data_IF_854295011788
#
_entry.id   IF_854295011788
#
_cell.length_a   1.000
_cell.length_b   1.000
_cell.length_c   1.000
_cell.angle_alpha   90.00
_cell.angle_beta   90.00
_cell.angle_gamma   90.00
#
_symmetry.space_group_name_H-M   'P 1'
#
loop_
_entity.id
_entity.type
_entity.pdbx_description
1 polymer ?
#
# COMPACT_ATOMS: atom_id res chain seq x y z
N UNK A 1 -0.72 -6.92 18.63
CA UNK A 1 0.35 -6.79 18.40
C UNK A 1 0.54 -5.29 19.81
N UNK A 2 1.44 -5.42 21.21
CA UNK A 2 1.71 -4.73 22.19
C UNK A 2 2.61 -3.67 21.96
N UNK A 3 2.62 -2.64 21.91
CA UNK A 3 4.17 -1.83 21.16
C UNK A 3 4.79 -1.56 21.97
N UNK A 4 6.08 -1.66 21.34
CA UNK A 4 6.89 -0.72 22.76
C UNK A 4 7.22 0.24 23.46
N UNK A 5 6.07 0.96 22.92
CA UNK A 5 5.99 2.48 23.07
C UNK A 5 5.26 2.55 24.11
N UNK A 6 4.27 1.41 24.58
CA UNK A 6 3.49 1.63 25.77
C UNK A 6 3.81 1.10 26.83
N UNK A 7 5.36 0.47 27.22
CA UNK A 7 5.97 0.47 28.11
C UNK A 7 6.91 1.73 28.74
N UNK A 8 5.72 2.01 29.89
CA UNK A 8 6.53 3.12 30.26
C UNK A 8 8.19 2.94 31.22
N UNK A 9 8.42 2.04 31.63
CA UNK A 9 9.77 1.56 32.30
C UNK A 9 10.67 1.53 31.01
N UNK A 10 11.11 1.53 29.62
CA UNK A 10 11.66 1.90 28.51
C UNK A 10 11.80 3.47 27.83
N UNK A 11 13.03 4.00 28.27
CA UNK A 11 12.87 5.35 28.13
C UNK A 11 12.48 5.73 26.46
N UNK A 12 11.59 6.80 26.38
CA UNK A 12 11.82 6.79 24.85
C UNK A 12 12.37 7.19 23.93
N UNK A 13 13.83 7.92 23.70
CA UNK A 13 15.07 7.60 23.39
C UNK A 13 15.50 6.06 23.11
N UNK A 14 15.21 5.15 23.85
CA UNK A 14 15.63 3.40 23.99
C UNK A 14 14.59 3.14 22.74
N UNK A 15 13.07 2.97 23.20
CA UNK A 15 12.45 3.23 22.11
C UNK A 15 12.48 3.73 20.90
N UNK A 16 12.91 4.35 20.36
CA UNK A 16 13.27 5.26 19.12
C UNK A 16 14.55 4.53 19.03
N UNK A 17 15.16 4.08 19.76
CA UNK A 17 16.73 3.63 18.96
C UNK A 17 16.44 2.09 18.45
N UNK A 18 15.65 1.06 19.31
CA UNK A 18 15.46 0.24 19.28
C UNK A 18 13.83 -0.05 17.67
N UNK A 19 13.70 0.99 17.32
CA UNK A 19 12.66 0.86 16.55
C UNK A 19 13.77 1.28 15.36
N UNK A 20 14.97 2.14 15.49
CA UNK A 20 15.57 2.26 14.15
C UNK A 20 16.38 0.93 13.78
N UNK A 21 16.78 0.15 14.76
CA UNK A 21 17.30 -1.57 15.02
C UNK A 21 16.54 -2.50 14.05
N UNK A 22 15.27 -2.24 14.42
CA UNK A 22 14.29 -2.75 13.36
C UNK A 22 12.94 -3.58 14.74
N UNK A 23 13.54 -3.37 16.02
CA UNK A 23 12.66 -4.28 16.94
C UNK A 23 11.60 -2.95 16.70
N UNK A 24 10.30 -3.58 16.46
CA UNK A 24 9.32 -3.22 16.77
C UNK A 24 8.09 -3.53 17.19
N UNK A 25 8.01 -4.59 17.71
CA UNK A 25 7.28 -5.51 18.52
C UNK A 25 8.14 -6.67 19.36
N UNK A 26 7.29 -6.47 20.20
CA UNK A 26 7.73 -7.05 21.79
C UNK A 26 8.08 -8.52 22.06
N UNK A 27 7.44 -9.21 21.23
CA UNK A 27 7.66 -10.60 20.76
C UNK A 27 9.65 -10.50 20.39
N UNK A 28 9.42 -9.93 19.13
CA UNK A 28 10.44 -10.08 18.82
C UNK A 28 11.63 -9.96 19.66
N UNK A 29 11.57 -8.57 20.29
CA UNK A 29 12.04 -8.10 21.28
C UNK A 29 12.91 -8.42 22.22
N UNK A 30 11.56 -9.56 22.41
CA UNK A 30 12.21 -10.23 24.05
C UNK A 30 12.91 -11.89 23.22
N UNK A 31 12.31 -12.89 21.84
CA UNK A 31 13.63 -13.54 21.69
C UNK A 31 14.37 -13.67 21.32
N UNK A 32 14.95 -12.35 21.20
CA UNK A 32 16.04 -12.07 20.56
C UNK A 32 17.64 -12.28 21.65
N UNK A 33 18.60 -12.59 21.42
CA UNK A 33 19.91 -12.79 22.21
C UNK A 33 20.37 -11.34 22.80
N UNK A 34 20.37 -11.17 23.81
CA UNK A 34 20.88 -9.80 24.40
C UNK A 34 22.19 -9.52 24.27
N UNK A 35 23.20 -10.24 24.11
CA UNK A 35 24.15 -9.76 23.80
C UNK A 35 24.39 -9.45 22.48
N UNK A 36 23.75 -10.07 21.26
CA UNK A 36 23.44 -9.71 19.66
C UNK A 36 23.21 -8.36 19.36
N UNK A 37 21.72 -8.23 20.70
CA UNK A 37 21.24 -7.12 20.47
C UNK A 37 21.95 -6.22 20.98
N UNK A 38 22.47 -6.20 22.07
CA UNK A 38 23.36 -5.04 22.73
C UNK A 38 24.51 -4.41 21.54
N UNK A 39 25.27 -5.12 20.64
CA UNK A 39 26.04 -5.26 19.85
C UNK A 39 25.63 -4.14 18.69
N UNK A 40 24.09 -4.81 18.34
CA UNK A 40 23.23 -3.52 17.29
C UNK A 40 23.33 -2.49 17.92
N UNK A 41 22.45 -2.49 19.04
CA UNK A 41 22.17 -1.03 19.76
C UNK A 41 23.24 -0.31 19.72
N UNK A 42 24.05 -0.53 20.08
CA UNK A 42 25.55 0.11 20.65
C UNK A 42 25.75 1.16 18.92
N UNK A 43 25.96 -0.30 17.59
CA UNK A 43 26.03 0.47 16.67
C UNK A 43 25.44 1.05 15.95
N UNK A 44 24.14 1.27 16.31
CA UNK A 44 22.98 1.88 15.93
C UNK A 44 23.20 3.45 16.50
N UNK A 45 23.35 3.08 17.74
CA UNK A 45 23.32 4.67 18.72
C UNK A 45 25.07 5.40 18.17
N UNK A 46 25.78 4.90 17.93
CA UNK A 46 26.89 5.39 17.42
C UNK A 46 26.64 6.31 16.14
N UNK A 47 25.68 5.69 15.20
CA UNK A 47 25.47 5.73 13.82
C UNK A 47 24.69 7.12 13.93
N UNK A 48 23.54 6.99 14.63
CA UNK A 48 22.33 7.89 15.01
C UNK A 48 22.58 8.86 15.64
N UNK A 49 23.16 8.71 16.78
CA UNK A 49 23.42 9.43 17.98
C UNK A 49 21.64 10.23 18.86
N UNK A 50 21.13 8.76 18.80
CA UNK A 50 19.86 9.12 19.50
C UNK A 50 19.91 9.10 21.12
N UNK A 51 20.62 8.38 21.76
CA UNK A 51 20.88 8.42 23.30
C UNK A 51 21.82 9.12 23.52
N UNK A 52 22.52 9.62 24.76
CA UNK A 52 23.48 10.58 24.89
C UNK A 52 24.64 9.49 25.55
N UNK A 53 24.41 8.30 25.82
CA UNK A 53 25.03 7.40 26.23
C UNK A 53 25.13 5.99 25.81
N UNK A 54 25.60 5.23 25.73
CA UNK A 54 25.53 4.16 24.75
C UNK A 54 24.67 2.97 26.01
N UNK A 55 23.35 2.62 25.73
CA UNK A 55 23.21 1.45 26.63
C UNK A 55 24.46 0.39 26.58
N UNK A 56 24.05 -0.35 28.05
CA UNK A 56 24.85 -1.14 29.00
C UNK A 56 23.72 -2.43 28.90
N UNK A 57 24.64 -3.85 28.94
CA UNK A 57 23.38 -5.19 28.89
C UNK A 57 22.98 -4.73 30.29
N UNK A 58 23.25 -4.10 31.04
CA UNK A 58 22.18 -4.22 32.15
C UNK A 58 20.91 -2.88 31.61
N UNK A 59 20.71 -2.10 31.13
CA UNK A 59 19.74 -1.95 30.48
C UNK A 59 18.87 -2.36 29.66
N UNK A 60 19.88 -3.06 28.82
CA UNK A 60 19.14 -4.25 27.76
C UNK A 60 17.93 -5.05 28.53
N UNK A 61 18.62 -5.57 29.66
CA UNK A 61 18.14 -6.74 30.34
C UNK A 61 16.77 -6.18 31.16
N UNK A 62 17.22 -5.07 31.26
CA UNK A 62 15.87 -4.43 32.28
C UNK A 62 14.69 -3.86 31.51
N UNK A 63 15.07 -3.62 30.43
CA UNK A 63 13.90 -3.48 29.36
C UNK A 63 13.11 -4.44 28.65
N UNK A 64 13.88 -5.26 28.85
CA UNK A 64 13.47 -7.18 28.77
C UNK A 64 12.76 -7.75 30.28
N UNK A 65 13.11 -7.38 31.02
CA UNK A 65 12.34 -7.71 32.40
C UNK A 65 11.10 -6.84 32.77
N UNK A 66 11.16 -5.61 31.75
CA UNK A 66 9.88 -4.75 31.91
C UNK A 66 8.99 -5.30 30.73
N UNK A 67 9.48 -6.02 29.63
CA UNK A 67 8.34 -6.46 29.03
C UNK A 67 8.03 -7.79 29.30
N UNK A 68 8.99 -8.56 30.02
CA UNK A 68 8.29 -10.13 30.64
C UNK A 68 7.00 -10.12 31.66
N UNK A 69 7.54 -8.39 32.34
CA UNK A 69 6.55 -8.33 33.68
C UNK A 69 4.75 -7.96 33.15
N UNK A 70 5.31 -7.49 31.47
CA UNK A 70 3.75 -7.16 30.95
C UNK A 70 2.99 -8.57 30.42
N UNK A 71 4.10 -9.31 29.84
CA UNK A 71 3.37 -10.25 28.82
C UNK A 71 2.79 -11.25 30.32
N UNK A 72 3.62 -11.33 30.59
CA UNK A 72 2.98 -12.60 32.32
C UNK A 72 1.71 -12.01 32.86
N UNK A 73 1.00 -10.57 32.77
CA UNK A 73 0.01 -10.26 33.22
C UNK A 73 -1.11 -10.46 32.25
N UNK A 74 -1.12 -11.02 31.04
CA UNK A 74 -2.33 -11.63 30.24
C UNK A 74 -2.59 -12.74 30.02
N UNK A 75 -1.87 -13.87 30.96
CA UNK A 75 -1.60 -15.05 31.57
C UNK A 75 -2.44 -15.91 32.43
N UNK A 76 -3.20 -15.11 33.18
CA UNK A 76 -3.99 -15.46 34.71
C UNK A 76 -5.65 -15.61 33.86
N UNK A 77 -6.08 -16.81 34.16
CA UNK A 77 -6.86 -17.12 33.73
C UNK A 77 -7.82 -17.26 35.05
N UNK A 78 -8.88 -15.89 35.56
CA UNK A 78 -9.91 -16.30 36.13
C UNK A 78 -10.85 -16.90 36.23
N UNK A 79 -10.50 -18.24 36.50
CA UNK A 79 -11.92 -19.04 37.01
C UNK A 79 -12.81 -19.19 37.56
N UNK A 80 -14.48 -18.78 37.54
CA UNK A 80 -14.63 -19.30 38.76
C UNK A 80 -16.51 -19.45 37.66
N UNK A 81 -17.47 -20.56 38.41
CA UNK A 81 -17.58 -21.87 37.43
C UNK A 81 -19.39 -21.84 37.05
N UNK A 82 -19.38 -23.14 36.22
CA UNK A 82 -20.61 -23.56 35.84
C UNK A 82 -21.78 -24.02 37.18
N UNK A 83 -23.29 -23.44 36.99
CA UNK A 83 -24.02 -24.19 37.39
C UNK A 83 -25.16 -23.41 37.85
N UNK A 84 -26.37 -23.32 37.26
CA UNK A 84 -27.46 -24.30 37.33
C UNK A 84 -28.99 -23.73 36.39
N UNK A 85 -29.49 -24.92 35.42
CA UNK A 85 -30.78 -24.85 34.96
C UNK A 85 -31.94 -23.49 34.69
N UNK A 86 -32.37 -23.05 33.64
CA UNK A 86 -33.58 -23.56 33.74
C UNK A 86 -34.53 -23.23 32.18
N UNK A 87 -35.09 -24.31 31.62
CA UNK A 87 -35.95 -23.91 30.43
C UNK A 87 -36.89 -23.13 30.07
N UNK A 88 -37.06 -22.46 28.75
CA UNK A 88 -38.64 -22.13 27.93
C UNK A 88 -37.77 -22.18 26.34
N UNK A 89 -38.64 -23.36 25.54
CA UNK A 89 -39.68 -23.41 24.33
C UNK A 89 -39.73 -22.36 23.19
N UNK A 90 -39.24 -23.62 22.52
CA UNK A 90 -39.43 -23.35 20.96
C UNK A 90 -41.39 -23.28 20.63
N UNK A 91 -41.49 -22.82 19.74
CA UNK A 91 -42.83 -22.74 18.91
C UNK A 91 -42.69 -23.83 18.02
N UNK A 92 -43.42 -24.26 17.57
CA UNK A 92 -43.20 -25.38 16.81
C UNK A 92 -44.13 -24.84 15.32
N UNK A 93 -44.03 -25.31 14.01
CA UNK A 93 -44.29 -24.65 12.48
C UNK A 93 -45.37 -25.61 12.25
N UNK A 94 -46.59 -25.05 12.31
CA UNK A 94 -47.46 -26.01 11.09
C UNK A 94 -48.46 -24.98 10.31
N UNK A 95 -48.36 -25.39 9.32
CA UNK A 95 -49.16 -25.92 8.34
C UNK A 95 -50.23 -24.26 7.60
N UNK A 96 -50.60 -24.70 6.70
CA UNK A 96 -51.47 -24.61 5.84
C UNK A 96 -51.21 -25.19 4.14
N UNK A 97 -51.55 -26.18 3.94
CA UNK A 97 -51.77 -26.44 2.18
C UNK A 97 -53.40 -25.94 1.78
N UNK A 98 -53.28 -25.25 0.39
CA UNK A 98 -54.45 -26.12 -0.22
C UNK A 98 -53.69 -25.36 -1.76
N UNK A 99 -53.22 -25.81 -2.83
CA UNK A 99 -54.27 -26.87 -3.62
C UNK A 99 -54.85 -26.46 -4.89
N UNK A 100 -54.01 -26.42 -6.12
CA UNK A 100 -54.40 -27.11 -7.45
C UNK A 100 -53.60 -26.96 -8.35
N UNK A 101 -53.65 -28.47 -8.52
CA UNK A 101 -54.10 -29.27 -9.35
C UNK A 101 -54.14 -29.49 -10.96
N UNK A 102 -53.71 -30.32 -11.44
CA UNK A 102 -53.68 -30.54 -13.08
C UNK A 102 -52.70 -29.90 -14.02
N UNK A 103 -51.47 -30.42 -14.36
CA UNK A 103 -51.14 -31.33 -15.11
C UNK A 103 -50.13 -32.48 -15.12
N UNK A 104 -50.59 -33.77 -15.03
CA UNK A 104 -49.81 -34.51 -14.55
C UNK A 104 -50.09 -35.73 -16.23
N UNK A 105 -49.02 -36.09 -16.95
CA UNK A 105 -49.29 -36.92 -17.63
C UNK A 105 -49.43 -36.61 -19.34
N UNK A 106 -48.27 -36.61 -19.41
CA UNK A 106 -48.58 -36.18 -21.18
C UNK A 106 -47.04 -36.06 -21.98
N UNK A 107 -45.98 -35.97 -21.32
CA UNK A 107 -44.63 -35.81 -22.05
C UNK A 107 -43.65 -36.42 -21.65
N UNK A 108 -44.14 -37.97 -21.29
CA UNK A 108 -43.57 -39.03 -20.65
C UNK A 108 -43.29 -40.03 -21.72
N UNK A 109 -43.52 -39.96 -22.57
CA UNK A 109 -43.73 -41.25 -23.77
C UNK A 109 -43.33 -41.23 -25.05
N UNK A 110 -42.54 -39.63 -25.55
CA UNK A 110 -41.88 -39.65 -27.02
C UNK A 110 -41.11 -38.67 -26.68
N UNK A 111 -40.00 -39.37 -26.19
CA UNK A 111 -38.52 -38.76 -26.69
C UNK A 111 -37.52 -39.70 -25.90
N UNK A 112 -38.20 -41.40 -26.40
CA UNK A 112 -37.21 -42.71 -26.02
C UNK A 112 -36.82 -43.19 -26.97
N UNK A 113 -36.62 -42.21 -28.11
CA UNK A 113 -35.90 -43.04 -29.29
C UNK A 113 -34.57 -41.66 -29.97
N UNK A 114 -33.66 -41.37 -28.79
CA UNK A 114 -32.68 -40.80 -29.49
C UNK A 114 -31.30 -40.91 -28.82
N UNK A 115 -31.41 -41.92 -28.15
CA UNK A 115 -30.27 -42.59 -27.24
C UNK A 115 -29.36 -43.64 -28.51
N UNK A 116 -28.58 -43.36 -29.43
CA UNK A 116 -27.71 -43.84 -30.35
C UNK A 116 -26.92 -43.50 -31.14
N UNK A 117 -25.72 -42.52 -30.15
CA UNK A 117 -24.43 -42.65 -30.74
C UNK A 117 -24.25 -41.63 -29.54
N UNK A 118 -23.40 -42.25 -29.00
CA UNK A 118 -21.78 -42.47 -27.96
C UNK A 118 -21.51 -42.72 -26.87
N UNK A 119 -21.68 -44.27 -27.10
CA UNK A 119 -21.11 -45.34 -26.38
C UNK A 119 -19.26 -45.02 -26.29
N UNK A 120 -19.33 -44.08 -25.78
CA UNK A 120 -17.67 -43.73 -24.73
C UNK A 120 -17.24 -45.18 -24.88
N UNK A 121 -16.64 -45.95 -25.45
CA UNK A 121 -15.40 -47.12 -25.13
C UNK A 121 -14.68 -46.18 -23.78
N UNK A 122 -15.31 -46.78 -22.30
CA UNK A 122 -14.65 -47.18 -21.20
C UNK A 122 -13.79 -47.98 -21.14
N UNK A 123 -12.54 -47.80 -21.25
CA UNK A 123 -11.66 -48.46 -21.64
C UNK A 123 -11.54 -49.32 -20.27
N UNK A 124 -11.52 -50.81 -19.81
CA UNK A 124 -11.17 -51.43 -18.91
C UNK A 124 -10.28 -51.66 -18.43
N UNK A 125 -9.28 -50.90 -18.74
CA UNK A 125 -8.17 -50.56 -17.44
C UNK A 125 -8.04 -49.03 -16.96
N UNK A 126 -9.39 -48.45 -16.92
CA UNK A 126 -9.18 -47.08 -15.80
C UNK A 126 -9.31 -47.54 -14.55
N UNK A 127 -8.27 -47.24 -13.85
CA UNK A 127 -8.24 -46.87 -12.84
C UNK A 127 -9.08 -46.67 -11.82
N UNK A 128 -9.94 -46.51 -11.67
CA UNK A 128 -10.69 -45.35 -10.48
C UNK A 128 -10.25 -44.94 -9.08
N UNK A 129 -9.60 -43.85 -9.62
CA UNK A 129 -8.66 -42.88 -8.19
C UNK A 129 -9.38 -42.46 -7.49
N UNK A 130 -10.82 -42.34 -7.35
CA UNK A 130 -12.07 -41.76 -6.52
C UNK A 130 -12.00 -42.86 -5.06
N UNK A 131 -11.90 -43.97 -5.20
CA UNK A 131 -11.86 -45.09 -4.23
C UNK A 131 -10.33 -44.78 -2.89
N UNK A 132 -9.47 -43.84 -3.62
CA UNK A 132 -7.81 -44.13 -3.52
C UNK A 132 -8.37 -43.39 -2.13
N UNK A 133 -7.64 -43.67 -0.67
CA UNK A 133 -7.64 -42.53 0.20
C UNK A 133 -6.81 -41.46 0.45
N UNK A 134 -5.83 -41.05 -0.67
CA UNK A 134 -5.17 -39.99 -0.52
C UNK A 134 -5.73 -39.29 -1.46
N UNK A 135 -6.90 -39.55 -2.43
CA UNK A 135 -7.71 -38.74 -3.17
C UNK A 135 -8.55 -37.84 -2.33
N UNK A 136 -9.47 -39.29 -1.90
CA UNK A 136 -10.08 -38.66 -0.86
C UNK A 136 -9.58 -37.77 -0.08
N UNK A 137 -8.73 -38.11 1.20
CA UNK A 137 -8.02 -36.57 1.73
C UNK A 137 -8.03 -35.03 0.82
N UNK A 138 -7.79 -35.49 -0.22
CA UNK A 138 -7.52 -34.32 -1.17
C UNK A 138 -8.58 -33.90 -1.38
N UNK A 139 -9.61 -34.56 -1.94
CA UNK A 139 -11.48 -34.32 -2.39
C UNK A 139 -12.53 -33.70 -1.14
N UNK A 140 -11.71 -34.10 -0.30
CA UNK A 140 -12.22 -33.09 1.11
C UNK A 140 -11.74 -31.73 1.44
N UNK A 141 -10.67 -31.35 0.88
CA UNK A 141 -10.00 -30.27 0.88
C UNK A 141 -10.38 -29.61 -0.17
N UNK A 142 -10.59 -29.55 -1.65
CA UNK A 142 -10.91 -29.35 -2.40
C UNK A 142 -12.06 -28.95 -2.71
N UNK A 143 -12.24 -27.18 -3.64
CA UNK A 143 -12.76 -26.51 -3.63
C UNK A 143 -14.28 -27.19 -4.50
N UNK A 144 -15.47 -27.10 -3.69
CA UNK A 144 -16.69 -27.59 -4.16
C UNK A 144 -17.11 -26.69 -5.26
N UNK A 145 -17.32 -27.16 -6.72
CA UNK A 145 -17.65 -26.02 -7.39
C UNK A 145 -19.15 -26.06 -7.32
N UNK A 146 -19.78 -25.00 -6.74
CA UNK A 146 -21.00 -24.37 -6.82
C UNK A 146 -21.47 -23.98 -8.19
N UNK A 147 -22.60 -24.54 -8.80
CA UNK A 147 -23.34 -24.63 -10.01
C UNK A 147 -23.50 -22.99 -9.78
N UNK A 148 -23.32 -21.75 -11.05
CA UNK A 148 -23.36 -20.75 -11.17
C UNK A 148 -25.44 -20.52 -11.46
N UNK A 149 -26.09 -19.78 -10.50
CA UNK A 149 -27.06 -19.57 -10.47
C UNK A 149 -27.78 -18.70 -11.82
N UNK A 150 -28.50 -18.96 -13.04
CA UNK A 150 -28.60 -18.07 -14.02
C UNK A 150 -28.84 -16.92 -14.08
N UNK A 151 -29.45 -16.36 -12.75
CA UNK A 151 -29.60 -14.89 -12.71
C UNK A 151 -28.39 -14.19 -12.79
N UNK A 152 -27.28 -14.91 -11.85
CA UNK A 152 -26.29 -14.14 -11.58
C UNK A 152 -25.72 -13.85 -12.83
N UNK A 153 -25.41 -15.21 -13.87
CA UNK A 153 -24.98 -15.08 -15.39
C UNK A 153 -25.37 -13.98 -16.23
N UNK A 154 -26.52 -13.82 -15.86
CA UNK A 154 -27.45 -12.94 -17.12
C UNK A 154 -27.13 -11.55 -16.32
N UNK A 155 -27.54 -10.87 -15.12
CA UNK A 155 -26.86 -9.73 -14.46
C UNK A 155 -25.25 -9.51 -14.64
N UNK A 156 -24.91 -10.04 -14.85
CA UNK A 156 -23.13 -9.82 -15.01
C UNK A 156 -22.63 -9.99 -16.24
N UNK A 157 -23.53 -10.83 -17.39
CA UNK A 157 -22.99 -10.60 -19.10
C UNK A 157 -22.24 -11.76 -19.20
N UNK A 158 -22.04 -12.44 -18.26
CA UNK A 158 -20.48 -14.13 -18.15
C UNK A 158 -21.08 -14.45 -19.63
N UNK A 159 -20.25 -14.55 -20.33
CA UNK A 159 -19.57 -15.70 -21.53
C UNK A 159 -19.64 -16.83 -21.22
N UNK A 160 -19.51 -17.75 -21.63
CA UNK A 160 -19.32 -19.02 -21.80
C UNK A 160 -17.70 -19.06 -21.76
N UNK A 161 -16.95 -18.48 -22.38
CA UNK A 161 -15.63 -18.26 -22.38
C UNK A 161 -14.64 -17.76 -21.50
N UNK A 162 -15.56 -16.96 -20.06
CA UNK A 162 -15.09 -16.24 -19.06
C UNK A 162 -15.55 -17.70 -17.85
N UNK A 163 -16.01 -18.72 -18.54
CA UNK A 163 -15.71 -19.77 -17.12
C UNK A 163 -14.53 -20.85 -17.60
N UNK A 164 -13.96 -20.98 -16.31
CA UNK A 164 -12.98 -21.55 -16.54
C UNK A 164 -13.20 -23.08 -16.39
N UNK A 165 -12.11 -24.07 -18.12
CA UNK A 165 -12.56 -24.98 -17.86
C UNK A 165 -12.75 -25.97 -17.23
N UNK A 166 -12.77 -26.58 -16.62
CA UNK A 166 -12.74 -27.56 -15.41
C UNK A 166 -11.83 -28.93 -15.97
N UNK A 167 -10.76 -29.35 -15.55
CA UNK A 167 -10.28 -30.91 -15.91
C UNK A 167 -10.85 -32.31 -15.09
N UNK A 168 -12.15 -32.46 -15.76
CA UNK A 168 -12.76 -34.33 -15.02
C UNK A 168 -11.31 -35.25 -15.04
N UNK A 169 -11.24 -35.51 -14.17
CA UNK A 169 -10.05 -36.35 -13.09
C UNK A 169 -10.01 -37.67 -13.96
N UNK A 170 -11.54 -37.93 -13.74
CA UNK A 170 -12.01 -39.60 -15.14
C UNK A 170 -11.32 -39.55 -16.15
N UNK A 171 -10.99 -38.15 -17.13
CA UNK A 171 -10.47 -38.01 -18.32
C UNK A 171 -9.31 -38.18 -18.20
N UNK A 172 -8.48 -37.72 -17.31
CA UNK A 172 -6.73 -37.78 -16.89
C UNK A 172 -6.31 -39.16 -16.97
N UNK A 173 -5.11 -39.29 -18.04
CA UNK A 173 -4.24 -40.86 -17.85
C UNK A 173 -2.87 -40.38 -17.59
N UNK A 174 -1.89 -41.04 -16.62
CA UNK A 174 -1.04 -40.55 -15.74
C UNK A 174 -0.94 -39.79 -15.03
N UNK A 175 0.27 -39.09 -14.06
CA UNK A 175 0.73 -37.96 -13.10
C UNK A 175 -0.06 -37.14 -13.67
N UNK A 176 -0.82 -36.46 -12.66
CA UNK A 176 -0.84 -34.96 -13.22
C UNK A 176 -0.85 -33.87 -11.81
N UNK A 177 0.05 -32.86 -12.01
CA UNK A 177 -0.01 -31.98 -11.09
C UNK A 177 -1.06 -31.56 -10.85
N UNK A 178 -2.18 -31.36 -10.22
CA UNK A 178 -2.61 -30.14 -9.58
C UNK A 178 -2.46 -29.26 -8.96
N UNK A 179 -2.01 -27.99 -9.79
CA UNK A 179 -1.77 -26.85 -8.60
C UNK A 179 -2.70 -26.03 -8.11
N UNK A 180 -3.02 -26.74 -7.09
CA UNK A 180 -4.13 -25.38 -6.04
C UNK A 180 -3.52 -24.38 -5.37
N UNK A 181 -3.30 -23.35 -6.60
CA UNK A 181 -3.30 -22.09 -6.35
C UNK A 181 -4.56 -21.06 -6.28
N UNK A 182 -4.76 -21.39 -4.76
CA UNK A 182 -5.63 -20.09 -4.38
C UNK A 182 -6.29 -18.95 -5.41
N UNK A 183 -7.35 -18.09 -5.76
CA UNK A 183 -7.53 -17.65 -6.54
C UNK A 183 -6.72 -15.95 -6.00
N UNK A 184 -6.95 -15.89 -5.59
CA UNK A 184 -5.85 -14.25 -5.15
C UNK A 184 -4.60 -14.51 -5.55
N UNK A 185 -3.60 -15.60 -6.10
CA UNK A 185 -3.04 -15.06 -6.26
C UNK A 185 -2.78 -15.18 -8.31
N UNK A 186 -3.60 -15.41 -8.42
CA UNK A 186 -3.84 -15.77 -10.14
C UNK A 186 -3.93 -14.32 -10.56
N UNK A 187 -4.57 -13.57 -9.87
CA UNK A 187 -5.77 -11.77 -10.19
C UNK A 187 -4.13 -10.70 -9.66
N UNK A 188 -3.02 -11.25 -8.76
CA UNK A 188 -2.10 -10.45 -8.31
C UNK A 188 -0.98 -10.83 -9.80
N UNK A 189 -0.86 -12.19 -9.97
CA UNK A 189 0.58 -12.22 -11.43
C UNK A 189 -0.52 -11.36 -12.64
N UNK A 190 -1.41 -11.57 -13.38
CA UNK A 190 -1.89 -10.63 -14.37
C UNK A 190 -1.49 -9.06 -13.60
N UNK A 191 -2.04 -8.78 -12.88
CA UNK A 191 -1.61 -7.46 -12.23
C UNK A 191 -0.54 -7.04 -12.31
N UNK A 192 0.71 -7.53 -12.09
CA UNK A 192 1.78 -7.11 -12.50
C UNK A 192 2.50 -7.47 -13.28
N UNK A 193 1.69 -8.27 -14.23
CA UNK A 193 2.55 -8.27 -15.91
C UNK A 193 1.93 -6.94 -16.54
N UNK A 194 0.76 -6.33 -16.23
CA UNK A 194 0.37 -5.19 -16.58
C UNK A 194 1.16 -4.07 -16.33
N UNK A 195 1.82 -3.90 -14.67
CA UNK A 195 2.24 -3.21 -14.42
C UNK A 195 3.94 -3.25 -15.11
N UNK A 196 4.49 -4.68 -15.08
CA UNK A 196 5.79 -4.85 -15.59
C UNK A 196 5.63 -4.31 -16.85
N UNK A 197 4.95 -4.23 -18.05
CA UNK A 197 4.53 -3.43 -19.22
C UNK A 197 4.52 -2.13 -19.13
N UNK A 198 3.75 -1.30 -18.27
CA UNK A 198 4.00 -0.43 -18.28
C UNK A 198 5.10 0.63 -17.89
N UNK A 199 6.15 -0.14 -16.82
CA UNK A 199 7.82 0.63 -16.62
C UNK A 199 8.60 -0.50 -17.10
N UNK A 200 8.75 -0.49 -18.36
CA UNK A 200 9.55 -1.67 -19.38
C UNK A 200 9.96 -2.63 -18.54
N UNK A 201 9.93 -2.97 -17.38
CA UNK A 201 10.63 -3.70 -16.43
C UNK A 201 10.37 -5.34 -17.28
N UNK A 202 11.86 -6.19 -18.15
CA UNK A 202 11.40 -7.41 -18.17
C UNK A 202 11.16 -7.96 -17.14
N UNK A 203 10.03 -8.91 -16.99
CA UNK A 203 9.45 -9.49 -16.36
C UNK A 203 9.88 -10.92 -16.39
N UNK A 204 10.92 -11.20 -17.47
CA UNK A 204 11.75 -12.82 -17.52
C UNK A 204 12.81 -12.46 -16.97
N UNK A 205 13.61 -11.38 -16.39
CA UNK A 205 14.12 -11.29 -15.40
C UNK A 205 14.42 -10.82 -13.77
N UNK A 206 13.06 -10.67 -13.05
CA UNK A 206 12.43 -11.05 -11.88
C UNK A 206 12.10 -12.61 -11.50
N UNK A 207 13.24 -13.14 -11.25
CA UNK A 207 13.18 -14.63 -10.71
C UNK A 207 12.01 -14.35 -8.94
N UNK A 208 11.44 -15.86 -8.98
CA UNK A 208 10.85 -15.77 -8.04
C UNK A 208 12.43 -16.08 -6.72
N UNK A 209 11.47 -15.42 -5.32
CA UNK A 209 12.13 -15.88 -4.47
C UNK A 209 12.86 -17.09 -4.11
N UNK A 210 11.50 -18.30 -4.37
CA UNK A 210 11.22 -19.27 -4.22
C UNK A 210 12.86 -20.05 -5.12
N UNK A 211 12.99 -19.42 -6.23
CA UNK A 211 13.83 -19.69 -7.20
C UNK A 211 15.43 -18.84 -6.97
N UNK A 212 16.13 -18.30 -5.87
CA UNK A 212 17.17 -17.85 -5.67
C UNK A 212 17.70 -18.97 -4.93
N UNK A 213 18.66 -19.45 -5.42
CA UNK A 213 19.60 -20.60 -5.21
C UNK A 213 20.54 -19.54 -4.38
N UNK A 214 21.31 -20.63 -2.97
CA UNK A 214 22.10 -19.82 -1.66
C UNK A 214 23.58 -19.58 -2.67
N UNK A 215 23.43 -19.19 -3.84
CA UNK A 215 24.51 -18.94 -4.58
C UNK A 215 24.46 -17.31 -5.15
N UNK A 216 25.31 -16.42 -4.17
CA UNK A 216 25.90 -15.18 -4.33
C UNK A 216 26.31 -14.40 -5.34
N UNK A 217 25.44 -14.79 -6.42
CA UNK A 217 25.32 -14.13 -7.96
C UNK A 217 25.49 -12.76 -7.98
N UNK A 218 26.86 -12.28 -7.71
CA UNK A 218 27.33 -10.96 -7.61
C UNK A 218 27.38 -10.42 -9.11
N UNK A 219 26.08 -9.76 -10.00
CA UNK A 219 25.77 -9.07 -10.50
C UNK A 219 26.75 -7.55 -10.94
N UNK A 220 27.47 -7.84 -11.98
CA UNK A 220 28.58 -6.85 -12.33
C UNK A 220 27.50 -5.39 -12.69
N UNK A 221 27.32 -4.02 -12.24
CA UNK A 221 26.56 -3.00 -12.18
C UNK A 221 26.82 -2.84 -13.62
N UNK A 222 25.60 -2.91 -14.55
CA UNK A 222 25.70 -1.97 -15.90
C UNK A 222 26.18 -0.95 -16.14
N UNK A 223 26.94 -0.96 -17.07
CA UNK A 223 27.72 0.31 -17.74
C UNK A 223 26.95 1.97 -17.51
N UNK A 224 27.46 2.09 -16.66
CA UNK A 224 26.53 3.79 -16.78
C UNK A 224 26.71 4.46 -17.87
N UNK A 225 25.67 4.18 -19.21
CA UNK A 225 25.87 4.80 -19.78
C UNK A 225 26.05 6.71 -19.79
N UNK A 226 26.88 7.30 -20.64
CA UNK A 226 27.05 8.88 -20.34
C UNK A 226 26.12 9.58 -19.77
N UNK A 227 26.59 10.02 -18.36
CA UNK A 227 25.73 10.51 -17.40
C UNK A 227 25.34 11.88 -17.78
N UNK A 228 23.83 11.38 -18.56
CA UNK A 228 23.18 12.77 -18.31
C UNK A 228 23.44 13.81 -17.22
N UNK A 229 23.95 15.28 -17.54
CA UNK A 229 24.63 16.04 -16.46
C UNK A 229 23.36 16.28 -15.10
N UNK A 230 22.35 15.77 -15.47
CA UNK A 230 21.65 15.92 -14.30
C UNK A 230 21.70 15.31 -13.06
N UNK A 231 22.86 13.83 -13.31
CA UNK A 231 23.09 13.47 -12.12
C UNK A 231 24.50 13.41 -11.57
N UNK A 232 25.07 14.18 -12.10
CA UNK A 232 26.55 15.01 -11.60
C UNK A 232 26.41 15.68 -10.92
N UNK A 233 26.91 15.49 -9.48
CA UNK A 233 27.46 17.13 -8.94
C UNK A 233 28.05 18.01 -9.66
N UNK A 234 27.24 18.96 -10.00
CA UNK A 234 27.35 19.75 -10.97
C UNK A 234 28.96 20.15 -10.66
N UNK A 235 29.49 19.78 -11.86
CA UNK A 235 31.35 19.67 -12.42
C UNK A 235 31.25 20.95 -12.32
N UNK A 236 32.62 21.51 -11.20
CA UNK A 236 33.08 22.29 -10.59
C UNK A 236 33.04 23.41 -9.90
N UNK A 237 31.66 23.29 -9.02
CA UNK A 237 30.97 24.06 -8.01
C UNK A 237 31.60 23.44 -6.93
N UNK A 238 32.06 21.65 -6.63
CA UNK A 238 32.29 21.11 -5.69
C UNK A 238 33.99 20.72 -5.71
N UNK A 239 34.57 20.93 -6.34
CA UNK A 239 35.64 20.59 -7.27
C UNK A 239 36.54 20.79 -5.98
N UNK A 240 37.21 20.13 -5.51
CA UNK A 240 38.13 20.46 -4.07
C UNK A 240 37.43 20.69 -2.75
N UNK A 241 36.55 20.95 -2.90
CA UNK A 241 35.80 20.95 -1.25
C UNK A 241 34.74 19.50 -0.72
N UNK A 242 35.55 19.28 1.04
CA UNK A 242 35.02 18.21 1.53
C UNK A 242 33.55 18.29 1.60
N UNK A 243 33.23 17.02 2.10
CA UNK A 243 31.44 17.23 1.82
C UNK A 243 30.75 17.67 2.86
N UNK A 244 31.73 17.94 4.63
CA UNK A 244 31.63 18.52 5.04
C UNK A 244 31.90 19.87 6.00
N UNK A 245 32.80 20.22 4.57
CA UNK A 245 32.41 22.06 4.48
C UNK A 245 31.40 22.94 4.38
N UNK A 246 31.60 23.67 5.26
CA UNK A 246 30.17 24.90 5.09
C UNK A 246 30.04 25.66 3.12
N UNK A 247 31.28 25.57 2.61
CA UNK A 247 30.84 25.61 1.32
C UNK A 247 30.75 24.56 0.26
N UNK A 248 30.51 23.30 0.70
CA UNK A 248 29.89 22.52 0.01
C UNK A 248 28.60 22.28 -0.79
N UNK A 249 28.21 23.04 -1.76
CA UNK A 249 27.15 22.96 -1.94
C UNK A 249 26.04 22.00 -2.46
N UNK A 250 25.36 21.56 -0.94
CA UNK A 250 24.08 20.26 -1.28
C UNK A 250 23.33 20.16 -2.11
N UNK A 251 22.74 19.22 -2.98
CA UNK A 251 21.59 19.05 -3.67
C UNK A 251 21.21 18.50 -4.87
N UNK A 252 20.50 18.38 -5.80
CA UNK A 252 20.68 18.01 -7.34
C UNK A 252 20.46 19.17 -7.98
N UNK A 253 20.86 19.63 -9.46
CA UNK A 253 20.55 21.01 -9.88
C UNK A 253 19.28 20.33 -10.70
N UNK A 254 17.99 21.32 -10.92
CA UNK A 254 16.84 20.80 -11.57
C UNK A 254 16.94 21.30 -13.35
N UNK A 255 16.97 20.39 -14.06
CA UNK A 255 17.03 20.35 -15.37
C UNK A 255 16.56 21.59 -15.93
N UNK A 256 14.71 22.13 -15.56
CA UNK A 256 14.06 23.28 -15.91
C UNK A 256 13.98 23.77 -14.59
N UNK A 257 14.35 24.92 -14.21
CA UNK A 257 14.44 25.60 -12.97
C UNK A 257 13.24 26.70 -13.50
N UNK A 258 13.11 27.15 -14.34
CA UNK A 258 12.11 28.02 -14.62
C UNK A 258 10.81 27.83 -14.62
N UNK A 259 10.71 26.22 -15.26
CA UNK A 259 9.79 25.70 -14.88
C UNK A 259 9.05 25.41 -13.45
N UNK A 260 9.87 24.76 -12.35
CA UNK A 260 9.66 24.59 -11.48
C UNK A 260 9.09 25.81 -10.60
N UNK A 261 9.78 26.85 -10.98
CA UNK A 261 9.42 28.08 -10.62
C UNK A 261 7.77 28.74 -10.82
N UNK A 262 7.93 29.07 -11.87
CA UNK A 262 6.55 29.10 -12.71
C UNK A 262 4.86 28.36 -11.66
N UNK A 263 6.01 26.82 -11.85
CA UNK A 263 4.40 26.20 -10.89
C UNK A 263 4.60 26.16 -9.48
N UNK A 264 5.65 26.44 -8.91
CA UNK A 264 5.86 26.85 -7.37
C UNK A 264 5.04 28.96 -7.07
N UNK A 265 5.07 29.51 -8.49
CA UNK A 265 4.17 30.94 -8.06
C UNK A 265 2.80 30.30 -8.24
N UNK A 266 2.15 29.56 -8.96
CA UNK A 266 0.76 29.57 -9.48
C UNK A 266 0.27 28.40 -8.26
N UNK A 267 1.07 27.59 -7.50
CA UNK A 267 0.77 27.04 -6.49
C UNK A 267 0.32 27.89 -5.29
N UNK A 268 1.61 29.02 -4.88
CA UNK A 268 1.14 29.81 -4.03
C UNK A 268 0.16 30.76 -4.02
N UNK A 269 0.21 31.14 -5.55
CA UNK A 269 -1.05 31.98 -6.07
C UNK A 269 -2.46 31.45 -5.52
N UNK A 270 -2.85 30.15 -6.03
CA UNK A 270 -4.11 29.36 -5.48
C UNK A 270 -4.15 29.34 -3.92
N UNK A 271 -3.00 29.34 -2.95
CA UNK A 271 -3.23 29.07 -1.34
C UNK A 271 -3.21 30.26 -1.13
N UNK A 272 -2.56 32.00 -1.70
CA UNK A 272 -2.56 32.67 -1.35
C UNK A 272 -4.42 33.08 -1.49
N UNK A 273 -4.53 33.02 -2.88
CA UNK A 273 -6.40 33.13 -3.07
C UNK A 273 -7.36 32.54 -1.99
N UNK A 274 -7.15 31.60 -1.71
CA UNK A 274 -7.67 30.67 -1.01
C UNK A 274 -8.25 30.61 0.37
N UNK A 275 -6.93 31.32 1.13
CA UNK A 275 -7.07 31.91 2.36
C UNK A 275 -7.89 33.37 2.12
N UNK A 276 -7.60 34.17 1.14
CA UNK A 276 -7.87 35.45 1.08
C UNK A 276 -9.82 35.22 0.78
N UNK A 277 -10.10 34.26 -0.07
CA UNK A 277 -11.52 33.85 -0.10
C UNK A 277 -12.13 33.28 1.02
N UNK A 278 -11.67 32.65 1.89
CA UNK A 278 -12.00 31.69 3.10
C UNK A 278 -12.28 33.52 4.12
N UNK A 279 -11.57 33.86 4.36
CA UNK A 279 -11.48 35.33 5.24
C UNK A 279 -12.55 36.30 4.85
N UNK A 280 -11.97 36.64 3.40
CA UNK A 280 -12.75 37.83 2.56
C UNK A 280 -14.19 37.64 2.19
N UNK A 281 -14.10 36.85 1.98
CA UNK A 281 -15.92 36.36 1.46
C UNK A 281 -16.63 36.68 2.54
N UNK A 282 -16.57 35.88 3.61
CA UNK A 282 -17.12 36.46 5.06
C UNK A 282 -17.52 37.81 5.79
N UNK A 283 -16.46 38.11 5.64
CA UNK A 283 -16.13 39.83 5.45
C UNK A 283 -16.67 40.58 4.98
N UNK A 284 -16.54 40.44 3.25
CA UNK A 284 -17.54 41.18 2.40
C UNK A 284 -18.92 41.32 2.33
N UNK A 285 -19.50 39.89 2.89
CA UNK A 285 -20.88 39.78 2.71
C UNK A 285 -21.52 40.45 4.59
N UNK A 286 -20.51 40.65 5.32
CA UNK A 286 -20.97 41.33 6.57
C UNK A 286 -20.77 42.95 6.82
N UNK A 287 -19.81 42.96 5.92
CA UNK A 287 -19.27 44.68 5.67
C UNK A 287 -20.54 44.89 4.92
N UNK A 288 -21.02 44.79 3.76
CA UNK A 288 -22.37 44.77 2.83
C UNK A 288 -23.17 44.79 3.39
N UNK A 289 -23.80 43.75 4.44
CA UNK A 289 -24.73 43.62 5.38
C UNK A 289 -24.97 44.93 6.03
N UNK A 290 -23.91 45.32 6.79
CA UNK A 290 -24.16 46.64 7.81
C UNK A 290 -23.96 47.96 6.87
N UNK A 291 -23.54 48.28 5.64
CA UNK A 291 -23.01 49.23 5.55
C UNK A 291 -24.14 49.72 3.99
N UNK A 292 -25.02 49.03 3.75
CA UNK A 292 -26.43 48.87 2.91
C UNK A 292 -25.67 48.62 1.46
N UNK A 293 -24.17 48.24 1.15
CA UNK A 293 -23.59 48.58 -0.26
C UNK A 293 -23.52 47.51 -0.94
N UNK A 294 -23.46 47.65 -2.12
CA UNK A 294 -23.75 46.42 -3.04
C UNK A 294 -22.71 45.79 -3.04
N UNK A 295 -21.96 44.74 -2.40
CA UNK A 295 -20.46 44.16 -2.72
C UNK A 295 -20.64 43.37 -3.90
N UNK A 296 -21.08 42.83 -4.30
CA UNK A 296 -21.22 41.99 -5.29
C UNK A 296 -19.68 41.97 -6.50
N UNK A 297 -19.78 43.12 -6.60
CA UNK A 297 -18.25 43.23 -7.41
C UNK A 297 -17.02 43.03 -6.94
N UNK A 298 -16.62 43.28 -5.78
CA UNK A 298 -15.79 42.63 -5.14
C UNK A 298 -15.89 40.94 -5.09
N UNK A 299 -16.74 40.47 -4.41
CA UNK A 299 -17.13 39.11 -4.25
C UNK A 299 -16.90 38.33 -5.59
N UNK A 300 -17.39 39.10 -6.54
CA UNK A 300 -17.03 38.20 -8.06
C UNK A 300 -15.84 38.43 -8.30
N UNK A 301 -15.20 39.78 -8.15
CA UNK A 301 -13.73 39.64 -8.74
C UNK A 301 -12.79 38.65 -7.69
N UNK A 302 -12.87 38.29 -6.19
CA UNK A 302 -12.16 37.50 -5.63
C UNK A 302 -12.40 35.94 -6.22
N UNK A 303 -13.55 35.57 -6.25
CA UNK A 303 -14.34 34.16 -6.71
C UNK A 303 -13.03 34.15 -7.88
N UNK A 304 -13.72 34.97 -8.69
CA UNK A 304 -13.11 34.75 -10.07
C UNK A 304 -11.67 34.71 -10.09
N UNK A 305 -10.69 35.33 -9.19
CA UNK A 305 -9.57 35.44 -9.41
C UNK A 305 -8.83 33.84 -9.00
N UNK A 306 -9.72 33.11 -7.89
CA UNK A 306 -10.06 32.29 -7.28
C UNK A 306 -9.52 31.06 -8.73
N UNK A 307 -10.95 31.36 -9.32
CA UNK A 307 -10.76 30.53 -10.21
C UNK A 307 -10.02 30.45 -11.54
N UNK A 308 -9.61 31.20 -12.02
CA UNK A 308 -8.99 31.27 -12.88
C UNK A 308 -7.41 31.38 -12.20
N UNK A 309 -7.09 31.15 -10.94
CA UNK A 309 -5.75 30.90 -10.50
C UNK A 309 -5.52 29.38 -10.21
N UNK A 310 -6.65 28.96 -9.80
CA UNK A 310 -6.70 26.94 -10.13
C UNK A 310 -6.87 26.73 -11.15
N UNK A 311 -7.29 27.35 -12.28
CA UNK A 311 -6.98 26.81 -13.68
C UNK A 311 -5.38 26.88 -13.88
N UNK A 312 -5.17 28.28 -14.22
CA UNK A 312 -3.04 28.23 -14.03
C UNK A 312 -2.74 27.47 -13.20
N UNK A 313 -3.06 26.78 -12.33
CA UNK A 313 -2.41 25.97 -11.41
C UNK A 313 -2.82 24.24 -11.73
N UNK A 314 -3.57 23.87 -12.18
CA UNK A 314 -4.25 22.78 -13.00
C UNK A 314 -3.30 22.71 -14.38
N UNK A 315 -2.79 23.74 -14.68
CA UNK A 315 -2.17 23.40 -16.40
C UNK A 315 -0.71 23.51 -15.88
N UNK A 316 0.17 24.43 -15.19
CA UNK A 316 1.41 24.91 -15.12
C UNK A 316 1.83 24.59 -13.81
N UNK A 317 0.64 24.66 -12.62
CA UNK A 317 1.35 24.28 -11.33
C UNK A 317 1.46 22.52 -11.22
N UNK A 318 1.15 21.81 -11.78
CA UNK A 318 0.82 20.53 -11.05
C UNK A 318 1.90 19.83 -12.27
N UNK A 319 2.69 20.79 -13.04
CA UNK A 319 3.63 19.86 -14.21
C UNK A 319 5.37 19.72 -13.42
N UNK A 320 5.60 20.36 -12.09
CA UNK A 320 6.74 20.06 -11.70
C UNK A 320 6.78 18.79 -10.99
N UNK A 321 8.03 18.30 -11.97
CA UNK A 321 8.29 17.01 -11.23
C UNK A 321 9.80 16.85 -10.72
N UNK A 322 10.00 16.24 -9.50
CA UNK A 322 11.26 15.84 -9.12
C UNK A 322 12.57 15.15 -10.13
N UNK A 323 13.53 15.07 -10.42
CA UNK A 323 14.60 14.67 -11.14
C UNK A 323 14.80 13.51 -10.46
N UNK A 324 14.42 12.87 -9.50
CA UNK A 324 15.24 12.09 -8.54
C UNK A 324 14.14 10.87 -8.55
N UNK A 325 13.37 11.44 -7.97
CA UNK A 325 12.02 10.24 -7.88
C UNK A 325 10.72 10.23 -8.96
N UNK A 326 10.55 11.86 -9.65
CA UNK A 326 9.44 11.85 -10.87
C UNK A 326 8.27 12.30 -10.17
N UNK A 327 8.03 12.30 -8.75
CA UNK A 327 7.09 12.53 -8.05
C UNK A 327 7.04 13.92 -8.40
N UNK A 328 4.98 14.22 -8.50
CA UNK A 328 5.16 15.67 -8.80
C UNK A 328 5.04 16.53 -7.48
N UNK A 329 5.51 17.52 -7.52
CA UNK A 329 5.98 18.29 -6.06
C UNK A 329 4.77 19.01 -5.42
N UNK A 330 4.30 19.97 -6.57
CA UNK A 330 2.97 20.84 -5.99
C UNK A 330 1.55 20.45 -6.20
N UNK A 331 1.54 18.54 -6.24
CA UNK A 331 0.40 18.28 -5.86
C UNK A 331 0.01 17.36 -4.49
N UNK A 332 -1.05 17.45 -4.28
CA UNK A 332 -1.47 16.72 -3.12
C UNK A 332 -1.44 14.66 -3.67
N UNK A 333 -0.41 14.39 -2.50
CA UNK A 333 -1.02 13.25 -2.49
C UNK A 333 -1.18 12.17 -1.26
N UNK A 334 -1.82 11.41 -1.07
CA UNK A 334 -1.88 10.43 0.09
C UNK A 334 -0.95 9.33 0.54
N UNK A 335 0.48 9.72 0.38
CA UNK A 335 1.54 9.00 0.72
C UNK A 335 2.79 9.67 1.88
N UNK A 336 3.13 8.69 2.38
CA UNK A 336 4.18 9.34 3.49
C UNK A 336 5.17 10.17 2.91
N UNK A 337 5.50 11.38 3.78
CA UNK A 337 6.47 12.60 3.14
C UNK A 337 7.85 12.04 3.88
N UNK A 338 8.57 12.40 3.77
CA UNK A 338 10.16 12.56 3.82
C UNK A 338 10.17 13.58 5.24
N UNK A 339 10.64 12.99 6.36
CA UNK A 339 11.17 14.01 7.31
C UNK A 339 11.81 15.15 7.16
N UNK A 340 12.38 15.40 6.25
CA UNK A 340 13.26 16.51 5.90
C UNK A 340 12.87 17.68 5.54
N UNK A 341 11.39 17.14 4.70
CA UNK A 341 10.72 18.08 3.64
C UNK A 341 10.18 19.24 4.40
N UNK A 342 9.70 20.43 4.17
CA UNK A 342 9.23 21.85 4.64
C UNK A 342 7.78 21.69 4.83
N UNK A 343 7.33 21.81 6.59
CA UNK A 343 6.47 21.24 6.71
C UNK A 343 5.74 22.52 7.48
N UNK A 344 4.64 23.10 7.64
CA UNK A 344 4.07 23.91 8.55
C UNK A 344 2.84 23.37 9.05
N UNK A 345 2.42 22.78 10.47
CA UNK A 345 1.59 22.78 10.91
C UNK A 345 0.01 23.63 10.26
N UNK A 346 -1.08 22.94 10.22
CA UNK A 346 -2.03 23.13 9.30
C UNK A 346 -2.22 23.38 8.16
N UNK A 347 -0.93 24.00 7.50
CA UNK A 347 -0.77 24.54 6.08
C UNK A 347 -0.73 23.36 5.09
N UNK A 348 0.33 22.34 5.70
CA UNK A 348 0.83 21.00 5.07
C UNK A 348 2.43 22.14 4.21
N UNK A 349 2.61 20.91 3.11
CA UNK A 349 4.05 20.64 2.60
C UNK A 349 4.00 21.87 0.95
N UNK A 350 2.86 21.67 0.42
CA UNK A 350 3.01 22.62 -0.51
C UNK A 350 3.27 24.10 -0.31
N UNK A 351 2.91 24.66 0.51
CA UNK A 351 3.00 26.37 0.67
C UNK A 351 4.83 27.24 0.99
N UNK A 352 5.46 25.74 2.01
CA UNK A 352 6.74 26.10 2.48
C UNK A 352 7.78 26.02 1.71
N UNK A 353 7.01 24.42 0.50
CA UNK A 353 8.25 23.67 -0.47
C UNK A 353 7.97 24.98 -1.43
N UNK A 354 6.97 25.66 -1.64
CA UNK A 354 6.89 26.60 -2.97
C UNK A 354 7.23 28.04 -3.07
N UNK A 355 7.49 28.56 -1.33
CA UNK A 355 8.07 29.45 -1.14
C UNK A 355 9.73 29.63 -1.18
N UNK A 356 10.05 28.29 -0.38
CA UNK A 356 11.33 28.05 -0.83
C UNK A 356 11.87 27.52 -1.92
N UNK A 357 10.96 27.14 -3.27
CA UNK A 357 11.44 27.20 -4.47
C UNK A 357 11.78 29.15 -5.22
N UNK A 358 10.51 29.65 -4.56
CA UNK A 358 10.82 30.74 -4.97
C UNK A 358 11.36 31.85 -5.00
N UNK A 359 11.81 31.81 -3.31
CA UNK A 359 12.70 32.92 -2.90
C UNK A 359 13.96 32.47 -2.74
N UNK A 360 14.06 31.22 -2.07
CA UNK A 360 15.74 30.95 -1.95
C UNK A 360 15.88 30.22 -2.79
N UNK A 361 15.94 29.73 -3.72
CA UNK A 361 15.91 29.22 -5.02
C UNK A 361 16.37 27.40 -4.99
N UNK A 362 15.91 26.83 -3.94
CA UNK A 362 16.31 25.64 -3.21
C UNK A 362 14.89 25.00 -2.98
N UNK A 363 14.58 23.85 -2.63
CA UNK A 363 13.64 23.11 -1.72
C UNK A 363 14.34 21.96 -1.82
N UNK A 364 13.06 21.02 -0.59
CA UNK A 364 13.45 19.45 0.00
C UNK A 364 12.67 19.22 -0.86
N UNK A 365 12.49 17.70 -1.62
CA UNK A 365 11.81 16.88 -2.68
C UNK A 365 10.92 16.53 -1.14
N UNK A 366 9.22 16.46 -1.44
CA UNK A 366 8.15 16.05 -0.11
C UNK A 366 8.29 14.62 0.03
N UNK A 367 9.03 13.88 -1.04
CA UNK A 367 8.92 12.44 -1.44
C UNK A 367 10.13 11.99 -1.27
N UNK A 368 11.24 12.09 -1.77
CA UNK A 368 12.41 11.55 -1.47
C UNK A 368 13.35 12.22 -0.48
N UNK A 369 13.07 13.48 0.01
CA UNK A 369 13.74 14.26 1.10
C UNK A 369 14.99 14.70 0.07
N UNK A 370 15.16 14.54 -1.11
CA UNK A 370 16.08 15.01 -1.72
C UNK A 370 16.29 16.59 -2.03
N UNK A 371 17.68 17.24 -1.86
CA UNK A 371 17.54 18.80 -1.61
C UNK A 371 17.80 19.19 -3.33
N UNK A 372 16.73 19.74 -3.61
CA UNK A 372 16.72 20.41 -5.41
C UNK A 372 17.49 21.92 -5.46
N UNK A 373 18.35 22.18 -6.18
CA UNK A 373 18.48 23.95 -6.50
C UNK A 373 18.11 23.89 -8.09
N UNK A 374 17.35 25.27 -7.99
CA UNK A 374 17.16 25.80 -9.08
C UNK A 374 18.03 27.04 -9.57
N UNK A 375 19.31 27.42 -9.06
CA UNK A 375 20.01 27.96 -9.65
C UNK A 375 21.53 27.15 -9.53
N UNK A 376 22.46 27.48 -11.22
CA UNK A 376 23.93 27.10 -10.94
C UNK A 376 24.63 27.52 -10.10
#
# INVERSE_FOLDING_TARGET
>A
MTKLQDISEIPSEAVDLLEAVGYLDVEEFYETNAQELLAEIVKANHQLAIMPHDPTEENVEAWKMAVSARGAYQGVGESTPKHESRDEEAPDIRNNNESVGADRAQREKEESEEDQSHLFDVDPNLVNFEEDPEVQAMLVNAPEAEPLRSTLIRRHNIAVDDIPEGILLTQCSGEVEMNVLSTPRLANLKNREADAGRTGLMVSRIRHFDEADDEDHHIKPLDKGASKEAVSVSQGVNHGLTPESRRFVRGVLHPEPFRVRVAAFFAMLVQLLLVANLIGMPWLILYGSINEKNMLWPIVGLSSGLFLSALAYLFWGVSARCRVCGQRQFAPKKCLKNRKAHHIPLIGYILPTALHAMFFKWFYCTYCGTAVRLKR
#
